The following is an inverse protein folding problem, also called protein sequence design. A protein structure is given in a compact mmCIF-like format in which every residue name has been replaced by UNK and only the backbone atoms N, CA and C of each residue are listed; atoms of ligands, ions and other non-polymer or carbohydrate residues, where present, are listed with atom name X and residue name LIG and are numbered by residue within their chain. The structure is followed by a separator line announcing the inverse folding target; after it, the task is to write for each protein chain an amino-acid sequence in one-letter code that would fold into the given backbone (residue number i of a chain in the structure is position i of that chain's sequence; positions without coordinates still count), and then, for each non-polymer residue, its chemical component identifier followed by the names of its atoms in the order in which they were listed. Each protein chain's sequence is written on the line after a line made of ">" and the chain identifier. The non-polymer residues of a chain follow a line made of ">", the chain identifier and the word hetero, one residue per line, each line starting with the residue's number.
data_IF_082763134419
#
_entry.id   IF_082763134419
#
_cell.length_a   1.000
_cell.length_b   1.000
_cell.length_c   1.000
_cell.angle_alpha   90.00
_cell.angle_beta   90.00
_cell.angle_gamma   90.00
#
_symmetry.space_group_name_H-M   'P 1'
#
loop_
_entity.id
_entity.type
_entity.pdbx_description
1 polymer ?
#
# COMPACT_ATOMS: atom_id res chain seq x y z
N UNK A 1 35.81 -51.57 31.61
CA UNK A 1 35.23 -50.95 31.21
C UNK A 1 35.03 -49.36 31.59
N UNK A 2 36.10 -48.46 31.88
CA UNK A 2 36.26 -47.26 32.50
C UNK A 2 36.92 -46.11 31.43
N UNK A 3 37.47 -47.02 30.19
CA UNK A 3 38.68 -46.15 29.38
C UNK A 3 37.45 -45.58 28.33
N UNK A 4 36.09 -45.93 27.92
CA UNK A 4 34.80 -45.27 26.88
C UNK A 4 34.23 -43.87 27.32
N UNK A 5 34.17 -43.91 29.05
CA UNK A 5 33.54 -42.77 29.25
C UNK A 5 34.61 -41.35 29.27
N UNK A 6 36.00 -41.79 29.62
CA UNK A 6 36.80 -40.52 29.29
C UNK A 6 37.17 -40.05 28.31
N UNK A 7 37.18 -40.86 27.31
CA UNK A 7 37.11 -40.72 26.23
C UNK A 7 35.93 -39.85 25.34
N UNK A 8 34.77 -40.61 25.52
CA UNK A 8 33.52 -39.08 25.39
C UNK A 8 33.24 -37.66 26.01
N UNK A 9 33.87 -37.79 27.02
CA UNK A 9 33.73 -36.72 27.85
C UNK A 9 35.27 -35.08 27.31
N UNK A 10 35.94 -35.92 26.96
CA UNK A 10 37.27 -35.50 26.19
C UNK A 10 36.90 -35.19 24.46
N UNK A 11 36.52 -35.71 24.09
CA UNK A 11 35.62 -35.98 22.45
C UNK A 11 34.44 -33.93 22.68
N UNK A 12 33.63 -34.39 23.76
CA UNK A 12 32.27 -33.63 24.40
C UNK A 12 33.37 -31.74 24.40
N UNK A 13 34.18 -31.96 25.18
CA UNK A 13 35.03 -31.07 25.66
C UNK A 13 36.08 -30.57 24.52
N UNK A 14 36.27 -31.04 23.21
CA UNK A 14 37.14 -30.57 22.44
C UNK A 14 36.06 -29.77 21.47
N UNK A 15 34.79 -30.51 21.23
CA UNK A 15 33.95 -29.90 20.44
C UNK A 15 33.48 -28.56 20.97
N UNK A 16 32.90 -28.40 22.13
CA UNK A 16 32.31 -26.99 22.64
C UNK A 16 33.41 -26.55 22.46
N UNK A 17 35.01 -26.39 22.63
CA UNK A 17 35.99 -25.55 22.59
C UNK A 17 35.79 -25.03 21.19
N UNK A 18 35.87 -26.01 19.96
CA UNK A 18 35.92 -26.00 19.14
C UNK A 18 34.48 -24.77 18.32
N UNK A 19 33.31 -25.02 18.86
CA UNK A 19 32.23 -24.41 18.45
C UNK A 19 32.46 -22.96 19.22
N UNK A 20 32.57 -23.17 20.73
CA UNK A 20 33.26 -21.16 21.05
C UNK A 20 34.36 -20.62 20.07
N UNK A 21 35.31 -21.27 20.06
CA UNK A 21 36.03 -20.79 19.13
C UNK A 21 35.65 -20.52 17.42
N UNK A 22 35.07 -20.93 17.05
CA UNK A 22 33.72 -21.06 15.58
C UNK A 22 33.28 -19.73 15.52
N UNK A 23 32.50 -19.59 17.17
CA UNK A 23 31.14 -18.49 17.32
C UNK A 23 32.02 -17.13 18.08
N UNK A 24 33.28 -17.17 18.14
CA UNK A 24 34.30 -15.77 18.33
C UNK A 24 34.79 -15.79 17.38
N UNK A 25 34.92 -16.46 16.20
CA UNK A 25 35.34 -15.80 14.90
C UNK A 25 34.57 -15.38 13.97
N UNK A 26 33.04 -15.89 14.04
CA UNK A 26 31.55 -15.33 13.44
C UNK A 26 31.47 -14.03 14.60
N UNK A 27 31.71 -13.91 15.48
CA UNK A 27 31.20 -12.79 15.82
C UNK A 27 32.11 -11.40 15.32
N UNK A 28 33.75 -11.74 15.44
CA UNK A 28 34.84 -10.77 15.05
C UNK A 28 34.34 -10.50 13.33
N UNK A 29 33.83 -11.42 12.56
CA UNK A 29 33.73 -11.37 11.22
C UNK A 29 32.24 -10.83 11.12
N UNK A 30 31.66 -10.69 11.65
CA UNK A 30 30.49 -9.80 11.96
C UNK A 30 30.38 -8.08 12.24
N UNK A 31 31.48 -7.86 12.90
CA UNK A 31 32.07 -6.85 13.12
C UNK A 31 32.33 -5.88 11.83
N UNK A 32 31.72 -4.78 11.13
CA UNK A 32 32.14 -4.04 10.43
C UNK A 32 33.37 -3.02 11.03
N UNK A 33 34.58 -3.14 9.60
CA UNK A 33 35.37 -2.77 9.77
C UNK A 33 35.68 -0.95 10.22
N UNK A 34 34.14 -0.17 10.05
CA UNK A 34 34.35 1.12 10.52
C UNK A 34 32.50 1.26 10.13
N UNK A 35 32.23 2.75 10.91
CA UNK A 35 30.64 2.63 10.55
C UNK A 35 30.42 2.95 9.21
N UNK A 36 29.31 2.16 9.58
CA UNK A 36 28.41 1.77 7.99
C UNK A 36 27.97 3.64 7.80
N UNK A 37 27.67 3.79 6.35
CA UNK A 37 27.29 4.65 6.02
C UNK A 37 26.21 4.44 5.27
N UNK A 38 24.98 5.08 5.53
CA UNK A 38 23.26 4.96 5.42
C UNK A 38 23.32 5.53 3.60
N UNK A 39 22.40 4.80 3.11
CA UNK A 39 22.36 4.93 1.43
C UNK A 39 20.71 5.43 1.88
N UNK A 40 20.38 6.79 1.10
CA UNK A 40 19.13 7.15 0.87
C UNK A 40 17.98 6.12 1.33
N UNK A 41 17.73 5.04 0.66
CA UNK A 41 16.50 4.31 1.12
C UNK A 41 16.92 3.21 2.38
N UNK A 42 17.38 3.94 3.60
CA UNK A 42 18.07 3.43 4.75
C UNK A 42 18.79 2.10 4.39
N UNK A 43 19.30 1.81 3.06
CA UNK A 43 20.13 0.92 2.99
C UNK A 43 21.82 0.73 3.30
N UNK A 44 22.15 0.22 3.74
CA UNK A 44 23.58 -0.03 3.85
C UNK A 44 24.36 0.57 2.66
N UNK A 45 25.13 1.97 2.64
CA UNK A 45 25.60 2.52 1.45
C UNK A 45 27.02 1.15 1.11
N UNK A 46 26.39 0.75 -0.09
CA UNK A 46 27.48 -0.02 -0.85
C UNK A 46 28.71 0.70 -0.83
N UNK A 47 29.92 0.32 -0.21
CA UNK A 47 30.76 0.26 -0.16
C UNK A 47 32.07 0.73 -1.33
N UNK A 48 32.23 2.14 -1.67
CA UNK A 48 33.02 2.31 -2.89
C UNK A 48 34.41 1.51 -2.92
N UNK A 49 34.16 0.55 -4.01
CA UNK A 49 35.43 -0.56 -4.40
C UNK A 49 35.97 -0.18 -5.36
N UNK A 50 37.37 0.60 -5.27
CA UNK A 50 37.62 0.64 -6.92
C UNK A 50 38.00 -0.30 -7.54
N UNK A 51 37.90 -1.32 -7.41
CA UNK A 51 38.24 -3.22 -7.93
C UNK A 51 36.70 -3.29 -8.55
N UNK A 52 35.57 -3.15 -8.17
CA UNK A 52 34.32 -3.46 -8.32
C UNK A 52 34.11 -3.70 -9.45
N UNK A 53 33.26 -4.19 -10.41
CA UNK A 53 32.81 -4.15 -11.75
C UNK A 53 32.06 -2.99 -11.73
N UNK A 54 31.65 -2.11 -13.13
CA UNK A 54 31.54 -1.07 -13.28
C UNK A 54 30.15 -0.55 -12.79
N UNK A 55 29.22 -1.50 -12.74
CA UNK A 55 28.01 -1.79 -12.39
C UNK A 55 27.57 -1.27 -11.02
N UNK A 56 28.33 -2.18 -10.21
CA UNK A 56 28.04 -1.55 -8.70
C UNK A 56 28.87 -0.53 -8.75
N UNK A 57 29.76 -0.16 -8.82
CA UNK A 57 30.58 1.30 -8.76
C UNK A 57 29.39 2.42 -9.14
N UNK A 58 28.42 2.22 -10.17
CA UNK A 58 27.93 3.09 -10.72
C UNK A 58 26.53 3.39 -9.41
N UNK A 59 26.36 1.93 -8.88
CA UNK A 59 24.58 1.46 -8.14
C UNK A 59 25.45 2.21 -6.80
N UNK A 60 26.85 2.13 -6.29
CA UNK A 60 27.16 2.56 -5.03
C UNK A 60 27.78 4.09 -5.16
N UNK A 61 27.99 4.67 -6.43
CA UNK A 61 28.01 6.16 -6.65
C UNK A 61 26.45 6.43 -6.44
N UNK A 62 25.35 6.21 -7.05
CA UNK A 62 23.59 6.43 -7.49
C UNK A 62 23.07 7.04 -6.19
N UNK A 63 23.45 6.06 -4.98
CA UNK A 63 23.32 5.52 -3.65
C UNK A 63 24.02 6.91 -2.94
N UNK A 64 25.12 7.35 -3.12
CA UNK A 64 25.74 8.78 -2.39
C UNK A 64 25.72 10.00 -3.04
N UNK A 65 25.92 10.22 -4.34
CA UNK A 65 26.22 11.66 -4.99
C UNK A 65 25.29 12.31 -4.84
N UNK A 66 23.84 11.93 -5.31
CA UNK A 66 22.75 12.73 -5.32
C UNK A 66 21.46 11.93 -5.07
N UNK A 67 20.65 11.81 -4.23
CA UNK A 67 19.84 10.81 -3.90
C UNK A 67 18.40 11.64 -4.57
N UNK A 68 18.38 13.20 -5.07
CA UNK A 68 17.55 13.30 -6.40
C UNK A 68 17.53 12.54 -7.50
N UNK A 69 18.68 12.42 -7.87
CA UNK A 69 18.80 11.43 -9.28
C UNK A 69 18.30 10.11 -8.81
N UNK A 70 18.00 9.43 -7.88
CA UNK A 70 17.27 8.50 -7.44
C UNK A 70 16.01 8.29 -8.10
N UNK A 71 15.33 9.57 -7.15
CA UNK A 71 14.28 10.05 -7.27
C UNK A 71 13.68 10.71 -8.06
N UNK A 72 14.68 10.79 -9.06
CA UNK A 72 13.80 11.49 -10.40
C UNK A 72 13.67 10.50 -11.10
N UNK A 73 14.51 9.37 -11.42
CA UNK A 73 14.46 7.90 -12.12
C UNK A 73 13.76 7.21 -11.97
N UNK A 74 13.14 6.89 -10.00
CA UNK A 74 11.68 6.14 -9.92
C UNK A 74 10.72 7.04 -10.22
N UNK A 75 10.89 8.31 -10.21
CA UNK A 75 10.10 9.01 -10.39
C UNK A 75 9.13 9.09 -11.89
N UNK A 76 10.29 8.95 -13.23
CA UNK A 76 10.08 8.53 -13.91
C UNK A 76 9.57 7.42 -14.33
N UNK A 77 10.15 6.41 -13.28
CA UNK A 77 9.39 5.02 -13.78
C UNK A 77 7.44 4.67 -13.20
N UNK A 78 7.57 5.78 -12.15
CA UNK A 78 6.52 5.56 -11.89
C UNK A 78 5.61 6.32 -12.71
N UNK A 79 5.69 7.41 -13.65
CA UNK A 79 5.27 8.40 -14.98
C UNK A 79 4.93 7.38 -15.76
N UNK A 80 6.04 6.74 -16.21
CA UNK A 80 6.11 5.87 -17.31
C UNK A 80 4.84 4.51 -17.20
N UNK A 81 4.97 4.22 -15.49
CA UNK A 81 3.89 2.78 -15.66
C UNK A 81 2.67 3.41 -16.03
N UNK A 82 2.37 4.63 -15.04
CA UNK A 82 1.15 5.61 -15.28
C UNK A 82 0.72 5.84 -17.14
N UNK A 83 1.63 6.11 -17.76
CA UNK A 83 1.53 6.40 -19.14
C UNK A 83 0.82 5.22 -19.88
N UNK A 84 1.70 3.85 -19.65
CA UNK A 84 1.67 2.24 -20.36
C UNK A 84 0.10 1.85 -20.05
N UNK A 85 -0.59 2.14 -18.65
CA UNK A 85 -1.63 1.84 -18.44
C UNK A 85 -3.06 2.65 -19.03
N UNK A 86 -2.35 3.79 -19.80
CA UNK A 86 -3.00 4.65 -20.32
C UNK A 86 -3.72 6.03 -19.60
N UNK A 87 -3.16 5.94 -18.49
CA UNK A 87 -3.91 6.41 -17.03
C UNK A 87 -2.83 8.10 -16.46
N UNK A 88 -2.32 8.21 -16.93
CA UNK A 88 -0.84 9.80 -16.79
C UNK A 88 -1.31 10.75 -16.41
N UNK A 89 -2.50 11.28 -17.45
CA UNK A 89 -2.97 12.40 -16.73
C UNK A 89 -4.02 12.37 -15.60
N UNK A 90 -4.60 11.58 -15.36
CA UNK A 90 -5.71 11.37 -14.36
C UNK A 90 -4.72 10.82 -12.97
N UNK A 91 -3.97 10.29 -13.18
CA UNK A 91 -2.69 10.05 -12.28
C UNK A 91 -1.99 11.18 -11.47
N UNK A 92 -1.56 11.74 -12.80
CA UNK A 92 -1.17 13.08 -12.56
C UNK A 92 -1.98 14.44 -11.39
N UNK A 93 -3.15 14.47 -11.92
CA UNK A 93 -4.45 15.51 -11.58
C UNK A 93 -4.80 14.47 -10.38
N UNK A 94 -4.67 13.09 -10.34
CA UNK A 94 -5.28 12.78 -8.49
C UNK A 94 -4.30 13.11 -7.41
N UNK A 95 -2.95 13.08 -7.78
CA UNK A 95 -1.59 13.29 -6.74
C UNK A 95 -1.65 14.78 -6.11
N UNK A 96 -1.88 15.42 -7.60
CA UNK A 96 -2.06 17.01 -7.08
C UNK A 96 -3.13 17.85 -6.03
N UNK A 97 -4.12 16.64 -6.90
CA UNK A 97 -5.37 17.28 -5.56
C UNK A 97 -5.31 16.78 -4.59
N UNK A 98 -4.93 15.25 -4.35
CA UNK A 98 -4.67 14.91 -3.04
C UNK A 98 -3.31 15.89 -2.29
N UNK A 99 -2.67 16.40 -2.83
CA UNK A 99 -1.32 16.86 -2.07
C UNK A 99 -0.65 15.88 -2.08
N UNK A 100 0.14 14.88 -2.66
CA UNK A 100 0.48 13.93 -2.30
C UNK A 100 2.12 14.53 -2.82
N UNK A 101 2.83 14.40 -1.65
CA UNK A 101 4.54 15.10 -1.66
C UNK A 101 5.49 13.82 -1.47
N UNK A 102 5.21 12.98 -1.05
CA UNK A 102 6.04 12.00 -0.60
C UNK A 102 5.77 10.17 -2.27
N UNK A 103 6.41 9.62 -2.16
CA UNK A 103 6.25 8.81 -3.49
C UNK A 103 5.33 7.79 -2.93
N UNK A 104 5.31 7.48 -1.81
CA UNK A 104 3.88 6.42 -1.51
C UNK A 104 2.81 6.60 -1.87
N UNK A 105 2.38 8.69 -0.93
CA UNK A 105 1.54 9.39 -2.01
C UNK A 105 0.95 9.32 -3.07
N UNK A 106 1.97 9.38 -4.01
CA UNK A 106 1.85 9.60 -5.67
C UNK A 106 1.55 8.04 -5.92
N UNK A 107 2.73 7.45 -5.59
CA UNK A 107 1.87 5.77 -6.16
C UNK A 107 0.17 5.62 -4.96
N UNK A 108 0.11 5.98 -4.63
CA UNK A 108 -1.18 5.69 -3.89
C UNK A 108 -2.24 6.63 -5.23
N UNK A 109 -2.16 7.37 -4.84
CA UNK A 109 -2.88 8.36 -6.11
C UNK A 109 -3.06 8.02 -7.44
N UNK A 110 -1.71 7.49 -8.21
CA UNK A 110 -1.98 6.85 -9.40
C UNK A 110 -2.66 5.72 -9.02
N UNK A 111 -2.64 4.48 -8.43
CA UNK A 111 -3.22 3.34 -8.42
C UNK A 111 -4.85 3.79 -8.28
N UNK A 112 -4.95 4.78 -7.27
CA UNK A 112 -6.60 5.33 -7.14
C UNK A 112 -6.83 5.25 -8.53
N UNK A 113 -6.57 6.57 -9.62
CA UNK A 113 -6.65 6.93 -10.87
C UNK A 113 -6.47 5.58 -11.69
N UNK A 114 -5.60 4.59 -11.74
CA UNK A 114 -6.09 3.57 -12.39
C UNK A 114 -7.14 2.67 -11.62
N UNK A 115 -7.59 1.97 -10.86
CA UNK A 115 -8.23 1.56 -10.43
C UNK A 115 -9.60 2.06 -10.62
N UNK A 116 -9.92 3.63 -10.60
CA UNK A 116 -11.70 4.19 -11.27
C UNK A 116 -11.65 4.11 -12.46
N UNK A 117 -10.75 4.30 -13.55
CA UNK A 117 -10.61 4.31 -14.33
C UNK A 117 -11.08 2.55 -15.24
N UNK A 118 -10.16 1.73 -14.28
CA UNK A 118 -11.11 0.29 -14.41
C UNK A 118 -12.02 0.14 -14.08
N UNK A 119 -12.63 0.46 -13.16
CA UNK A 119 -13.95 0.84 -12.49
C UNK A 119 -14.80 1.10 -13.86
N UNK A 120 -14.67 2.65 -14.10
CA UNK A 120 -15.88 2.96 -14.50
C UNK A 120 -15.89 2.29 -16.10
N UNK A 121 -14.76 2.14 -16.82
CA UNK A 121 -14.55 0.90 -18.09
C UNK A 121 -15.36 -0.12 -18.12
N UNK A 122 -15.39 -0.96 -17.22
CA UNK A 122 -15.78 -2.33 -16.09
C UNK A 122 -17.33 -2.14 -16.59
N UNK A 123 -18.08 -1.00 -15.84
CA UNK A 123 -19.63 -0.67 -15.59
C UNK A 123 -19.51 0.26 -16.75
N UNK A 124 -19.09 0.73 -17.69
CA UNK A 124 -19.53 0.80 -19.38
C UNK A 124 -19.53 -0.19 -20.14
N UNK A 125 -18.60 -1.36 -19.98
CA UNK A 125 -19.00 -2.50 -20.59
C UNK A 125 -19.77 -3.36 -19.94
N UNK A 126 -20.41 -3.58 -18.47
CA UNK A 126 -21.70 -3.97 -18.32
C UNK A 126 -22.78 -3.40 -18.54
N UNK A 127 -22.86 -1.80 -19.25
CA UNK A 127 -24.23 -1.55 -19.47
C UNK A 127 -24.25 -1.63 -20.75
N UNK A 128 -23.27 -1.89 -21.77
CA UNK A 128 -23.30 -2.62 -22.99
C UNK A 128 -24.15 -3.78 -23.18
N UNK A 129 -23.81 -4.99 -22.40
CA UNK A 129 -24.27 -5.79 -22.15
C UNK A 129 -25.91 -5.98 -21.82
N UNK A 130 -26.31 -5.02 -20.85
CA UNK A 130 -27.69 -4.23 -20.56
C UNK A 130 -28.31 -3.82 -22.12
N UNK A 131 -27.97 -3.10 -22.07
CA UNK A 131 -28.11 -2.67 -23.39
C UNK A 131 -28.30 -2.51 -24.48
N UNK A 132 -27.82 -3.94 -25.08
CA UNK A 132 -27.95 -4.99 -26.25
C UNK A 132 -29.42 -5.70 -25.92
N UNK A 133 -30.16 -5.68 -24.77
CA UNK A 133 -31.24 -6.20 -24.62
C UNK A 133 -32.25 -5.20 -24.79
N UNK A 134 -32.35 -4.09 -25.12
CA UNK A 134 -33.11 -3.14 -25.36
C UNK A 134 -33.30 -2.62 -26.36
N UNK A 135 -32.42 -2.80 -27.71
CA UNK A 135 -31.83 -2.24 -29.43
C UNK A 135 -32.53 -3.53 -29.69
N UNK A 136 -33.57 -4.66 -29.45
CA UNK A 136 -34.13 -5.59 -30.04
C UNK A 136 -35.23 -4.82 -30.26
N UNK A 137 -35.75 -4.59 -31.10
CA UNK A 137 -37.33 -4.33 -31.42
C UNK A 137 -38.17 -6.08 -31.40
N UNK A 138 -38.77 -6.20 -30.81
CA UNK A 138 -40.16 -7.40 -30.64
C UNK A 138 -39.59 -7.94 -31.77
N UNK A 139 -38.71 -9.10 -32.12
CA UNK A 139 -38.91 -10.29 -33.23
C UNK A 139 -40.09 -11.48 -32.74
N UNK A 140 -40.85 -11.19 -33.82
CA UNK A 140 -42.32 -11.92 -33.43
C UNK A 140 -41.92 -13.11 -34.17
N UNK A 141 -40.82 -13.80 -33.53
CA UNK A 141 -40.60 -15.56 -34.57
C UNK A 141 -39.84 -16.56 -33.55
N UNK A 142 -39.95 -18.02 -33.71
CA UNK A 142 -39.93 -18.88 -32.81
C UNK A 142 -38.84 -19.23 -32.77
N UNK A 143 -37.80 -18.69 -31.77
CA UNK A 143 -36.69 -18.85 -31.71
C UNK A 143 -36.25 -18.76 -29.95
N UNK A 144 -37.31 -18.95 -29.37
CA UNK A 144 -37.48 -18.28 -27.79
C UNK A 144 -36.13 -19.31 -26.92
N UNK A 145 -36.08 -20.19 -26.93
CA UNK A 145 -34.44 -21.30 -26.70
C UNK A 145 -33.10 -20.03 -26.74
N UNK A 146 -32.73 -20.00 -28.11
CA UNK A 146 -31.77 -19.55 -28.34
C UNK A 146 -31.14 -18.29 -27.93
N UNK A 147 -32.71 -17.53 -27.99
CA UNK A 147 -33.24 -15.68 -26.95
C UNK A 147 -32.64 -16.02 -25.85
N UNK A 148 -33.41 -16.75 -25.08
CA UNK A 148 -33.61 -16.86 -23.86
C UNK A 148 -31.62 -17.33 -23.51
N UNK A 149 -31.02 -18.32 -24.11
CA UNK A 149 -29.63 -18.43 -24.02
C UNK A 149 -28.97 -17.54 -23.94
N UNK A 150 -28.74 -16.53 -24.90
CA UNK A 150 -28.16 -14.99 -25.40
C UNK A 150 -28.29 -13.81 -24.28
N UNK A 151 -29.61 -14.53 -23.43
CA UNK A 151 -30.22 -12.81 -22.79
C UNK A 151 -29.35 -13.61 -21.27
N UNK A 152 -29.31 -14.87 -21.08
CA UNK A 152 -28.97 -15.56 -20.00
C UNK A 152 -26.94 -15.30 -19.73
N UNK A 153 -26.78 -15.13 -21.00
CA UNK A 153 -24.96 -15.11 -21.51
C UNK A 153 -24.67 -13.34 -20.89
N UNK A 154 -25.49 -12.57 -21.47
CA UNK A 154 -25.56 -11.72 -21.32
C UNK A 154 -25.73 -10.75 -19.90
N UNK A 155 -26.73 -11.53 -19.58
CA UNK A 155 -27.13 -11.15 -17.92
C UNK A 155 -25.94 -11.56 -16.99
N UNK A 156 -25.17 -13.00 -17.18
CA UNK A 156 -24.13 -12.99 -16.30
C UNK A 156 -22.91 -12.27 -17.04
N UNK A 157 -22.59 -12.19 -17.84
CA UNK A 157 -21.47 -11.29 -17.80
C UNK A 157 -21.42 -9.74 -17.52
N UNK A 158 -22.48 -9.33 -17.53
CA UNK A 158 -23.25 -7.92 -17.11
C UNK A 158 -22.89 -7.62 -15.41
N UNK A 159 -23.15 -8.92 -14.76
CA UNK A 159 -23.29 -8.82 -13.37
C UNK A 159 -21.85 -9.58 -12.88
N UNK A 160 -20.94 -9.99 -13.50
CA UNK A 160 -19.61 -10.06 -13.45
C UNK A 160 -18.64 -8.81 -13.27
N UNK A 161 -19.19 -8.14 -14.52
CA UNK A 161 -18.63 -6.97 -14.98
C UNK A 161 -18.93 -5.90 -13.84
N UNK A 162 -19.81 -6.13 -13.39
CA UNK A 162 -20.50 -4.58 -12.22
C UNK A 162 -20.04 -5.50 -10.88
N UNK A 163 -19.96 -6.29 -10.40
CA UNK A 163 -19.24 -7.12 -9.66
C UNK A 163 -17.85 -6.79 -9.34
N UNK A 164 -17.04 -6.86 -10.33
CA UNK A 164 -15.80 -6.48 -10.57
C UNK A 164 -15.50 -4.67 -10.44
N UNK A 165 -16.28 -3.93 -11.15
CA UNK A 165 -16.20 -2.50 -10.69
C UNK A 165 -16.41 -2.33 -9.66
N UNK A 166 -17.50 -3.25 -8.86
CA UNK A 166 -17.50 -2.29 -7.99
C UNK A 166 -16.41 -2.56 -6.45
N UNK A 167 -15.80 -3.91 -6.95
CA UNK A 167 -14.52 -3.91 -5.71
C UNK A 167 -13.08 -2.87 -6.35
N UNK A 168 -13.25 -2.68 -7.98
CA UNK A 168 -12.49 -1.92 -8.05
C UNK A 168 -12.78 -0.05 -7.29
N UNK A 169 -14.13 0.02 -7.20
CA UNK A 169 -14.44 1.13 -6.40
C UNK A 169 -14.13 1.28 -5.05
N UNK A 170 -14.04 0.26 -4.61
CA UNK A 170 -14.10 0.02 -2.87
C UNK A 170 -12.68 -0.03 -2.91
N UNK A 171 -11.77 -0.75 -3.50
CA UNK A 171 -10.66 -0.37 -3.48
C UNK A 171 -9.83 1.17 -3.75
N UNK A 172 -10.84 1.73 -4.99
CA UNK A 172 -10.25 3.55 -4.94
C UNK A 172 -10.66 4.23 -3.45
N UNK A 173 -12.07 3.90 -2.86
CA UNK A 173 -12.28 4.13 -1.69
C UNK A 173 -11.44 4.13 -0.47
N UNK A 174 -10.61 2.58 -0.63
CA UNK A 174 -9.63 2.27 0.72
C UNK A 174 -8.68 3.40 0.21
N UNK A 175 -7.73 3.71 -1.16
CA UNK A 175 -6.67 4.19 -0.92
C UNK A 175 -6.74 5.47 -0.84
N UNK A 176 -7.75 6.32 -0.95
CA UNK A 176 -8.73 7.83 -0.49
C UNK A 176 -8.32 8.08 1.23
N UNK A 177 -9.14 6.55 1.73
CA UNK A 177 -8.98 6.46 3.00
C UNK A 177 -7.28 6.14 3.59
N UNK A 178 -6.30 5.36 2.86
CA UNK A 178 -5.07 5.59 3.50
C UNK A 178 -4.32 6.21 3.42
N UNK A 179 -4.45 7.38 2.40
CA UNK A 179 -3.98 8.34 1.84
C UNK A 179 -3.99 9.69 3.00
N UNK A 180 -5.38 9.86 3.61
CA UNK A 180 -6.24 10.32 4.46
C UNK A 180 -5.35 10.50 5.58
N UNK A 181 -5.02 8.97 5.82
CA UNK A 181 -4.02 8.60 7.41
C UNK A 181 -2.88 8.39 7.26
N UNK A 182 -2.05 8.28 5.60
CA UNK A 182 -0.95 8.86 5.54
C UNK A 182 -0.69 10.29 5.96
N UNK A 183 -1.39 11.20 5.72
CA UNK A 183 -1.55 12.86 5.73
C UNK A 183 -1.69 13.39 6.95
N UNK A 184 -2.51 12.79 7.80
CA UNK A 184 -3.19 13.37 8.79
C UNK A 184 -2.61 12.28 10.21
N UNK A 185 -1.60 10.84 10.03
CA UNK A 185 -1.20 10.24 10.61
C UNK A 185 -2.78 9.40 11.44
N UNK A 186 -2.00 8.30 12.55
CA UNK A 186 -2.74 7.68 13.02
C UNK A 186 -2.71 8.47 14.31
N UNK A 187 -3.19 9.80 14.58
CA UNK A 187 -3.21 10.54 15.59
C UNK A 187 -4.33 10.22 16.38
N UNK A 188 -4.03 10.00 17.32
CA UNK A 188 -4.89 9.80 18.38
C UNK A 188 -5.21 10.65 19.33
N UNK A 189 -5.46 12.01 19.61
CA UNK A 189 -5.09 12.94 20.67
C UNK A 189 -5.96 12.97 21.97
N UNK A 190 -5.47 11.89 22.86
CA UNK A 190 -5.93 11.42 23.88
C UNK A 190 -6.00 12.92 24.79
N UNK A 191 -6.88 13.08 25.13
CA UNK A 191 -6.92 14.15 26.12
C UNK A 191 -6.57 13.78 27.25
N UNK A 192 -5.77 13.90 28.26
CA UNK A 192 -5.96 13.09 29.69
C UNK A 192 -6.37 14.20 30.93
N UNK A 193 -7.72 13.87 30.73
CA UNK A 193 -7.95 14.89 32.29
C UNK A 193 -7.90 14.25 33.46
N UNK A 194 -6.75 15.04 33.88
CA UNK A 194 -6.60 14.32 35.40
C UNK A 194 -7.97 15.20 36.62
N UNK A 195 -8.45 14.24 37.04
CA UNK A 195 -9.61 14.66 37.98
C UNK A 195 -9.28 14.58 39.34
N UNK A 196 -8.38 15.23 40.18
CA UNK A 196 -8.18 14.47 41.66
C UNK A 196 -9.44 14.98 42.18
N UNK A 197 -9.64 13.87 42.63
CA UNK A 197 -11.12 13.32 44.18
C UNK A 197 -10.30 13.50 45.12
N UNK A 198 -10.82 14.61 45.96
CA UNK A 198 -10.95 14.52 47.42
C UNK A 198 -12.00 13.32 48.06
N UNK A 199 -11.71 13.20 49.62
CA UNK A 199 -12.20 11.89 49.87
C UNK A 199 -14.13 12.49 50.62
N UNK A 200 -14.86 11.84 49.67
CA UNK A 200 -16.20 12.30 49.45
C UNK A 200 -16.73 12.98 48.18
N UNK A 201 -16.12 13.45 47.68
CA UNK A 201 -16.13 14.50 46.08
C UNK A 201 -16.85 13.34 44.98
N UNK A 202 -17.40 13.20 44.41
CA UNK A 202 -17.96 12.51 43.28
C UNK A 202 -17.51 13.68 41.65
N UNK A 203 -16.44 12.82 41.25
CA UNK A 203 -16.45 13.35 39.78
C UNK A 203 -17.04 13.04 38.62
N UNK A 204 -18.15 13.85 38.16
CA UNK A 204 -18.96 13.60 37.26
C UNK A 204 -18.17 13.93 35.47
N UNK A 205 -17.65 13.41 34.90
CA UNK A 205 -16.96 13.60 33.50
C UNK A 205 -18.11 13.27 32.91
N UNK A 206 -18.66 14.78 32.85
CA UNK A 206 -19.87 14.89 31.36
C UNK A 206 -18.86 15.55 30.16
N UNK A 207 -18.51 14.20 29.38
CA UNK A 207 -18.02 14.78 28.22
C UNK A 207 -18.95 15.78 27.34
N UNK A 208 -18.22 16.95 27.17
CA UNK A 208 -18.99 17.95 25.78
C UNK A 208 -18.80 17.38 24.49
N UNK A 209 -19.61 16.18 24.01
CA UNK A 209 -19.47 16.18 22.64
C UNK A 209 -20.37 17.21 21.99
N UNK A 210 -19.22 18.25 21.52
CA UNK A 210 -19.35 19.71 20.51
C UNK A 210 -20.25 18.90 19.45
N UNK A 211 -21.64 18.55 19.48
CA UNK A 211 -22.19 18.47 18.35
C UNK A 211 -22.65 19.36 17.81
N UNK A 212 -21.86 19.65 16.75
CA UNK A 212 -21.75 20.61 15.51
C UNK A 212 -23.26 20.91 15.15
N UNK A 213 -23.50 22.26 15.18
CA UNK A 213 -25.13 22.68 15.32
C UNK A 213 -25.47 22.23 13.49
N UNK A 214 -26.49 21.49 13.58
CA UNK A 214 -26.73 21.47 12.43
C UNK A 214 -27.89 22.07 12.02
N UNK A 215 -27.93 23.38 11.39
CA UNK A 215 -28.67 24.50 11.43
C UNK A 215 -29.55 24.31 10.51
N UNK A 216 -30.81 23.39 10.59
CA UNK A 216 -32.55 23.44 10.32
C UNK A 216 -32.63 25.00 9.58
N UNK A 217 -33.00 24.77 8.76
CA UNK A 217 -33.36 26.17 7.77
C UNK A 217 -34.63 25.95 8.21
N UNK A 218 -35.45 26.83 8.97
CA UNK A 218 -36.71 27.01 9.54
C UNK A 218 -37.40 27.15 7.93
N UNK A 219 -37.88 26.45 7.00
CA UNK A 219 -39.37 26.96 6.18
C UNK A 219 -40.55 27.64 6.95
N UNK A 220 -39.95 28.77 6.71
CA UNK A 220 -41.45 29.76 6.96
C UNK A 220 -42.85 29.37 5.81
N UNK A 221 -43.91 29.05 5.96
CA UNK A 221 -44.83 28.96 5.29
C UNK A 221 -46.24 29.13 6.30
N UNK A 222 -47.25 30.02 6.02
CA UNK A 222 -48.56 30.73 6.36
C UNK A 222 -49.29 29.01 5.84
#
# INVERSE_FOLDING_TARGET
>A
MADAADGDALWKAQTIAQAVALEAMAAHALKAPGPLARGAGHEVALRDDPDAPGRQRELARASRIAPDMLDAEASLDRLGLARDVGVLTLAVEAAQAAGATSPAEQMLAHQMATAHTMAMRLASRADAFLSRRFSGYQSSLPAADVERQREQVASIEAARLTAASARMMDATARAALALDRLKNGARQTIIVQQTVVQEGGQAVVAGAMDSRERKGTKRNGK
#
